data_IF_690208708778
#
_entry.id   IF_690208708778
#
_cell.length_a   1.000
_cell.length_b   1.000
_cell.length_c   1.000
_cell.angle_alpha   90.00
_cell.angle_beta   90.00
_cell.angle_gamma   90.00
#
_symmetry.space_group_name_H-M   'P 1'
#
loop_
_entity.id
_entity.type
_entity.pdbx_description
1 polymer ?
#
# COMPACT_ATOMS: atom_id res chain seq x y z
N UNK A 1 -3.51 -34.66 -7.50
CA UNK A 1 -2.93 -34.28 -6.34
C UNK A 1 -3.33 -33.40 -5.46
N UNK A 2 -3.86 -33.43 -4.41
CA UNK A 2 -4.62 -32.04 -3.13
C UNK A 2 -3.78 -31.27 -2.97
N UNK A 3 -3.76 -29.81 -2.77
CA UNK A 3 -3.31 -29.01 -2.53
C UNK A 3 -3.95 -28.17 -1.21
N UNK A 4 -3.68 -27.82 -0.17
CA UNK A 4 -3.99 -27.36 0.67
C UNK A 4 -3.46 -25.88 1.44
N UNK A 5 -3.42 -24.80 1.35
CA UNK A 5 -2.51 -24.06 1.72
C UNK A 5 -2.73 -23.66 3.53
N UNK A 6 -1.70 -23.45 3.83
CA UNK A 6 -2.14 -23.22 5.41
C UNK A 6 -1.70 -21.82 5.13
N UNK A 7 -2.89 -20.46 5.18
CA UNK A 7 -2.53 -19.30 5.52
C UNK A 7 -2.46 -19.24 6.92
N UNK A 8 -2.36 -17.36 7.51
CA UNK A 8 -2.53 -17.37 8.79
C UNK A 8 -1.00 -17.12 9.99
N UNK A 9 -0.22 -17.43 8.93
CA UNK A 9 1.06 -17.73 10.20
C UNK A 9 1.61 -15.91 9.98
N UNK A 10 0.87 -14.95 9.13
CA UNK A 10 1.24 -13.53 9.45
C UNK A 10 -0.10 -12.85 10.15
N UNK A 11 -0.95 -13.56 10.79
CA UNK A 11 -2.36 -13.20 11.19
C UNK A 11 -1.62 -12.26 12.26
N UNK A 12 -1.95 -11.08 12.80
CA UNK A 12 -1.76 -10.09 13.74
C UNK A 12 -2.91 -10.23 14.61
N UNK A 13 -4.33 -10.26 14.18
CA UNK A 13 -5.59 -9.61 14.90
C UNK A 13 -5.36 -8.08 14.39
N UNK A 14 -4.82 -7.31 13.52
CA UNK A 14 -5.10 -6.34 12.99
C UNK A 14 -6.99 -5.38 13.39
N UNK A 15 -7.63 -5.88 13.38
CA UNK A 15 -9.29 -5.58 13.47
C UNK A 15 -9.33 -5.69 14.86
N UNK A 16 -8.67 -6.60 15.35
CA UNK A 16 -9.29 -6.40 17.26
C UNK A 16 -8.22 -4.76 17.84
N UNK A 17 -7.09 -4.89 16.93
CA UNK A 17 -6.66 -3.77 17.47
C UNK A 17 -6.80 -2.57 17.50
N UNK A 18 -7.43 -2.26 16.47
CA UNK A 18 -8.38 -0.99 15.39
C UNK A 18 -9.43 -0.92 16.55
N UNK A 19 -10.45 -1.98 17.11
CA UNK A 19 -11.67 -1.61 17.70
C UNK A 19 -10.97 -0.84 19.55
N UNK A 20 -9.83 -0.76 19.97
CA UNK A 20 -9.32 -0.17 21.33
C UNK A 20 -8.60 0.63 20.41
N UNK A 21 -8.60 1.39 19.69
CA UNK A 21 -7.77 2.56 19.51
C UNK A 21 -8.77 3.49 18.35
N UNK A 22 -8.61 5.23 18.19
CA UNK A 22 -9.12 6.35 17.65
C UNK A 22 -9.12 5.78 16.00
N UNK A 23 -10.04 6.59 15.16
CA UNK A 23 -9.58 6.57 13.81
C UNK A 23 -8.39 7.12 13.41
N UNK A 24 -7.68 7.91 14.11
CA UNK A 24 -6.45 8.45 13.52
C UNK A 24 -5.25 7.49 14.30
N UNK A 25 -5.27 6.90 15.21
CA UNK A 25 -4.44 5.65 15.66
C UNK A 25 -4.65 4.65 15.36
N UNK A 26 -5.47 4.35 14.17
CA UNK A 26 -5.85 2.93 13.50
C UNK A 26 -5.41 3.56 12.07
N UNK A 27 -5.18 4.36 11.66
CA UNK A 27 -4.52 5.25 10.06
C UNK A 27 -3.60 4.23 9.76
N UNK A 28 -2.30 4.00 10.42
CA UNK A 28 -0.68 3.63 10.60
C UNK A 28 -0.91 1.94 10.54
N UNK A 29 -2.12 1.22 10.47
CA UNK A 29 -2.51 -0.52 10.50
C UNK A 29 -2.68 -0.21 9.13
N UNK A 30 -3.54 0.69 8.13
CA UNK A 30 -3.92 0.47 6.57
C UNK A 30 -2.43 0.38 6.05
N UNK A 31 -1.61 0.82 6.18
CA UNK A 31 -0.40 0.89 5.41
C UNK A 31 0.70 -0.26 5.97
N UNK A 32 0.14 -1.05 6.80
CA UNK A 32 0.74 -2.19 6.76
C UNK A 32 0.22 -3.94 6.72
N UNK A 33 -1.38 -3.26 5.76
CA UNK A 33 -2.29 -4.36 5.33
C UNK A 33 -1.67 -5.08 4.13
N UNK A 34 -1.08 -4.10 3.30
CA UNK A 34 -0.71 -3.96 1.95
C UNK A 34 1.03 -3.42 1.72
N UNK A 35 1.60 -4.01 2.64
CA UNK A 35 3.31 -3.22 2.65
C UNK A 35 3.78 -2.51 1.01
N UNK A 36 3.33 -3.05 -0.10
CA UNK A 36 3.78 -2.88 -1.39
C UNK A 36 3.49 -1.63 -1.96
N UNK A 37 1.67 -0.95 -1.24
CA UNK A 37 1.04 -0.37 -1.95
C UNK A 37 0.37 0.24 -0.55
N UNK A 38 0.95 1.28 0.47
CA UNK A 38 0.84 1.53 1.69
C UNK A 38 -0.31 2.79 1.33
N UNK A 39 -0.39 4.03 0.74
CA UNK A 39 -1.23 5.12 0.42
C UNK A 39 -2.65 5.06 -0.08
N UNK A 40 -2.85 3.44 -1.08
CA UNK A 40 -3.91 2.84 -1.67
C UNK A 40 -4.82 2.57 -0.10
N UNK A 41 -4.19 1.68 0.68
CA UNK A 41 -4.57 1.56 1.70
C UNK A 41 -5.47 2.63 2.68
N UNK A 42 -4.15 3.51 2.72
CA UNK A 42 -5.03 4.63 3.78
C UNK A 42 -6.05 5.62 2.75
N UNK A 43 -5.82 5.51 1.69
CA UNK A 43 -7.07 6.15 0.81
C UNK A 43 -8.33 5.53 0.91
N UNK A 44 -8.19 4.08 0.91
CA UNK A 44 -9.29 3.37 0.98
C UNK A 44 -9.94 3.74 2.80
N UNK A 45 -9.45 3.93 3.50
CA UNK A 45 -9.34 3.91 4.93
C UNK A 45 -10.06 5.32 5.33
N UNK A 46 -9.63 6.43 4.60
CA UNK A 46 -10.03 7.75 4.47
C UNK A 46 -11.19 8.04 3.79
N UNK A 47 -11.56 7.55 3.20
CA UNK A 47 -12.42 7.22 2.12
C UNK A 47 -13.94 7.18 3.02
N UNK A 48 -13.78 5.56 3.38
CA UNK A 48 -14.55 5.23 4.46
C UNK A 48 -15.21 6.18 5.57
N UNK A 49 -14.05 6.96 5.79
CA UNK A 49 -14.40 7.55 6.83
C UNK A 49 -15.04 9.44 6.40
N UNK A 50 -14.74 9.42 5.18
CA UNK A 50 -15.08 10.74 4.65
C UNK A 50 -16.53 10.66 4.22
N UNK A 51 -17.14 9.39 3.73
CA UNK A 51 -18.30 9.03 3.54
C UNK A 51 -19.09 8.70 4.79
N UNK A 52 -18.56 8.44 5.75
CA UNK A 52 -19.31 8.02 7.35
C UNK A 52 -19.98 9.45 7.50
N UNK A 53 -18.75 10.34 7.59
CA UNK A 53 -19.17 11.67 8.34
C UNK A 53 -19.35 12.95 7.05
N UNK A 54 -19.39 12.28 5.78
CA UNK A 54 -20.49 13.19 4.94
C UNK A 54 -19.70 14.47 4.90
N UNK A 55 -18.47 13.96 4.62
CA UNK A 55 -17.69 15.39 4.55
C UNK A 55 -17.04 15.72 2.80
N UNK A 56 -17.29 16.37 1.99
CA UNK A 56 -16.64 16.92 0.75
C UNK A 56 -15.14 17.28 0.82
N UNK A 57 -14.34 16.95 0.72
CA UNK A 57 -12.58 17.14 0.44
C UNK A 57 -12.07 18.44 -0.79
N UNK A 58 -11.30 19.54 -0.42
CA UNK A 58 -10.98 20.25 -1.60
C UNK A 58 -10.48 19.09 -2.79
N UNK A 59 -10.78 19.95 -3.67
CA UNK A 59 -10.67 19.50 -5.15
C UNK A 59 -8.72 19.33 -5.04
N UNK A 60 -7.91 19.74 -5.03
CA UNK A 60 -6.56 20.12 -4.59
C UNK A 60 -6.34 18.52 -4.10
N UNK A 61 -6.62 18.44 -3.05
CA UNK A 61 -6.67 17.40 -2.07
C UNK A 61 -6.68 15.98 -3.00
N UNK A 62 -8.22 16.17 -3.64
CA UNK A 62 -8.70 14.84 -4.42
C UNK A 62 -7.39 14.56 -5.59
N UNK A 63 -6.79 16.24 -6.47
CA UNK A 63 -5.42 14.97 -7.29
C UNK A 63 -4.34 15.06 -6.95
N UNK A 64 -4.08 15.35 -5.76
CA UNK A 64 -2.91 14.73 -5.05
C UNK A 64 -2.95 13.43 -4.62
N UNK A 65 -3.80 13.08 -4.03
CA UNK A 65 -4.12 11.60 -3.65
C UNK A 65 -4.33 10.43 -4.84
N UNK A 66 -4.86 11.11 -6.33
CA UNK A 66 -4.93 10.17 -7.11
C UNK A 66 -3.65 10.05 -8.08
N UNK A 67 -2.76 11.34 -7.88
CA UNK A 67 -1.16 11.02 -8.39
C UNK A 67 -0.47 10.22 -7.26
N UNK A 68 -0.47 10.08 -6.03
CA UNK A 68 -0.03 9.11 -5.53
C UNK A 68 -0.85 7.62 -5.51
N UNK A 69 -1.80 7.40 -5.70
CA UNK A 69 -2.24 6.25 -5.92
C UNK A 69 -1.22 5.73 -7.15
N UNK A 70 -1.75 6.67 -8.43
CA UNK A 70 -1.24 6.46 -9.49
C UNK A 70 0.49 5.40 -9.47
N UNK A 71 0.82 6.45 -8.55
CA UNK A 71 2.53 5.97 -8.41
C UNK A 71 2.77 4.76 -7.65
N UNK A 72 2.06 4.24 -6.38
CA UNK A 72 1.91 3.17 -5.67
C UNK A 72 1.49 2.16 -6.03
N UNK A 73 0.83 2.44 -7.16
CA UNK A 73 0.07 1.50 -8.63
C UNK A 73 1.35 0.79 -9.32
N UNK A 74 1.93 1.97 -10.02
CA UNK A 74 2.93 1.00 -10.75
C UNK A 74 4.02 1.02 -9.76
N UNK A 75 4.58 1.28 -8.46
CA UNK A 75 5.83 0.21 -7.75
C UNK A 75 4.98 -0.71 -7.49
N UNK A 76 3.59 -1.03 -6.82
CA UNK A 76 2.63 -2.57 -7.07
C UNK A 76 2.91 -3.69 -8.41
N UNK A 77 2.50 -2.99 -9.43
CA UNK A 77 2.84 -4.00 -10.61
C UNK A 77 4.11 -4.49 -11.00
N UNK A 78 5.18 -3.35 -10.84
CA UNK A 78 6.52 -3.43 -10.74
C UNK A 78 7.28 -4.58 -9.80
N UNK A 79 6.84 -4.56 -8.68
CA UNK A 79 7.62 -5.47 -8.09
C UNK A 79 6.41 -7.04 -7.99
N UNK A 80 5.05 -6.88 -8.28
CA UNK A 80 4.80 -8.10 -9.07
C UNK A 80 4.87 -9.28 -10.10
N UNK A 81 5.52 -8.38 -10.46
CA UNK A 81 5.84 -8.57 -12.27
C UNK A 81 7.65 -8.90 -12.28
N UNK A 82 8.36 -7.92 -11.37
CA UNK A 82 9.74 -8.99 -10.49
C UNK A 82 9.72 -9.74 -9.63
N UNK A 83 8.60 -10.23 -9.24
CA UNK A 83 8.75 -11.21 -8.24
C UNK A 83 8.38 -12.27 -8.85
N UNK A 84 7.56 -12.34 -10.06
CA UNK A 84 7.42 -13.26 -10.98
C UNK A 84 8.42 -14.12 -11.39
N UNK A 85 8.98 -13.22 -12.14
CA UNK A 85 10.49 -13.20 -13.16
C UNK A 85 11.52 -13.74 -12.37
N UNK A 86 11.42 -13.18 -10.80
CA UNK A 86 12.57 -13.98 -9.94
C UNK A 86 12.02 -15.30 -9.53
N UNK A 87 10.88 -15.78 -9.50
CA UNK A 87 10.00 -16.97 -9.47
C UNK A 87 10.41 -18.01 -10.50
N UNK A 88 10.17 -17.64 -11.82
CA UNK A 88 10.52 -18.22 -12.64
C UNK A 88 12.14 -18.38 -13.32
N UNK A 89 13.56 -17.87 -12.12
CA UNK A 89 15.01 -17.47 -12.67
C UNK A 89 15.43 -16.78 -13.46
N UNK A 90 14.63 -15.60 -14.18
CA UNK A 90 15.25 -14.41 -14.09
C UNK A 90 15.90 -12.98 -12.94
N UNK A 91 16.92 -12.91 -12.68
CA UNK A 91 17.21 -12.19 -11.78
C UNK A 91 17.59 -11.11 -12.17
N UNK A 92 18.15 -10.36 -13.33
CA UNK A 92 18.56 -9.33 -14.02
C UNK A 92 16.95 -7.96 -13.63
N UNK A 93 15.60 -8.45 -13.62
CA UNK A 93 14.75 -7.87 -14.21
C UNK A 93 14.54 -7.09 -13.05
N UNK A 94 14.78 -7.67 -11.79
CA UNK A 94 14.69 -7.47 -10.23
C UNK A 94 15.28 -5.96 -10.08
N UNK A 95 16.54 -5.78 -10.52
CA UNK A 95 17.42 -4.97 -10.07
C UNK A 95 17.24 -3.81 -10.82
N UNK A 96 16.33 -3.70 -12.14
CA UNK A 96 16.00 -2.92 -12.86
C UNK A 96 14.84 -2.15 -12.26
N UNK A 97 14.08 -3.07 -12.28
CA UNK A 97 12.71 -2.45 -11.38
C UNK A 97 13.13 -1.84 -9.67
N UNK A 98 13.84 -2.44 -9.15
CA UNK A 98 13.90 -2.06 -7.85
C UNK A 98 15.13 -0.73 -7.85
N UNK A 99 15.79 0.02 -8.95
CA UNK A 99 16.66 1.03 -9.09
C UNK A 99 15.21 2.01 -9.47
N UNK A 100 14.11 1.99 -10.45
CA UNK A 100 13.32 2.71 -10.45
C UNK A 100 11.93 3.14 -9.22
N UNK A 101 12.20 1.37 -8.89
CA UNK A 101 11.17 1.64 -7.42
C UNK A 101 11.71 2.44 -6.60
N UNK A 102 13.28 3.17 -6.31
CA UNK A 102 13.95 3.97 -5.70
C UNK A 102 13.40 5.33 -5.72
N UNK A 103 13.49 5.80 -7.30
CA UNK A 103 13.46 7.37 -7.43
C UNK A 103 11.73 7.37 -6.81
N UNK A 104 10.75 6.71 -7.13
CA UNK A 104 9.12 6.64 -6.79
C UNK A 104 9.63 6.77 -4.75
N UNK A 105 10.12 6.21 -4.11
CA UNK A 105 9.96 6.09 -2.73
C UNK A 105 10.89 7.42 -2.47
N UNK A 106 11.84 7.79 -3.33
CA UNK A 106 12.46 8.64 -2.47
C UNK A 106 11.05 10.02 -3.33
N UNK A 107 10.79 10.11 -4.22
CA UNK A 107 8.92 11.03 -4.34
C UNK A 107 7.97 10.97 -2.68
N UNK A 108 8.00 9.59 -2.02
CA UNK A 108 7.13 9.54 -1.13
C UNK A 108 7.74 10.16 -0.34
N UNK A 109 9.06 9.87 0.01
CA UNK A 109 9.81 10.68 1.48
C UNK A 109 10.23 11.95 1.87
N UNK A 110 9.67 12.39 0.26
CA UNK A 110 9.94 14.01 0.52
C UNK A 110 8.45 14.39 0.65
N UNK A 111 7.74 13.86 1.12
CA UNK A 111 6.50 14.15 0.89
C UNK A 111 5.87 14.33 2.37
N UNK A 112 6.23 12.25 2.77
CA UNK A 112 5.80 12.06 3.83
C UNK A 112 6.75 11.70 4.97
N UNK A 113 8.13 11.90 4.69
CA UNK A 113 8.98 12.04 5.86
C UNK A 113 9.87 10.39 5.81
N UNK A 114 8.65 9.36 5.31
CA UNK A 114 9.58 8.04 5.82
C UNK A 114 8.52 7.22 4.53
#
# INVERSE_FOLDING_TARGET
RRIDPHIGHLHRGTEKLCEHKTYLQALPYFDRFDYVSPMCNEHAFCLALEKLLNIDIPRRAKFIRTIFIELTRLLSHGLSAASQLLDAGAITPVFWVFEEREKIWEFCERVSGG
#
